data_IF_803249083888
#
_entry.id   IF_803249083888
#
_cell.length_a   1.000
_cell.length_b   1.000
_cell.length_c   1.000
_cell.angle_alpha   90.00
_cell.angle_beta   90.00
_cell.angle_gamma   90.00
#
_symmetry.space_group_name_H-M   'P 1'
#
loop_
_entity.id
_entity.type
_entity.pdbx_description
1 polymer ?
#
# COMPACT_ATOMS: atom_id res chain seq x y z
N UNK A 1 20.91 -22.85 -5.92
CA UNK A 1 19.79 -21.95 -5.99
C UNK A 1 19.88 -20.28 -6.42
N UNK A 2 20.63 -19.88 -5.70
CA UNK A 2 21.26 -18.52 -6.22
C UNK A 2 21.43 -18.34 -7.72
N UNK A 3 22.21 -18.87 -8.38
CA UNK A 3 23.17 -18.94 -9.23
C UNK A 3 22.02 -19.24 -10.70
N UNK A 4 20.81 -20.32 -10.51
CA UNK A 4 20.49 -20.64 -11.17
C UNK A 4 19.78 -19.58 -11.29
N UNK A 5 18.26 -18.70 -10.32
CA UNK A 5 17.65 -17.98 -10.13
C UNK A 5 18.12 -16.49 -10.73
N UNK A 6 19.73 -15.95 -10.74
CA UNK A 6 20.46 -15.20 -11.24
C UNK A 6 19.98 -15.37 -12.98
N UNK A 7 20.38 -16.51 -13.31
CA UNK A 7 20.39 -16.33 -14.92
C UNK A 7 19.09 -16.23 -15.19
N UNK A 8 17.88 -16.96 -14.44
CA UNK A 8 16.78 -16.90 -15.05
C UNK A 8 15.67 -15.60 -14.80
N UNK A 9 17.07 -14.12 -14.13
CA UNK A 9 16.66 -12.97 -14.25
C UNK A 9 17.49 -12.25 -15.38
N UNK A 10 18.19 -12.59 -15.97
CA UNK A 10 19.24 -11.95 -17.06
C UNK A 10 18.16 -11.94 -18.51
N UNK A 11 17.11 -12.17 -18.56
CA UNK A 11 16.73 -11.82 -19.88
C UNK A 11 16.59 -10.59 -20.70
N UNK A 12 17.19 -10.09 -21.89
CA UNK A 12 17.35 -9.53 -22.51
C UNK A 12 16.00 -9.42 -23.44
N UNK A 13 14.80 -8.32 -23.01
CA UNK A 13 14.01 -8.49 -23.99
C UNK A 13 13.91 -7.32 -24.96
N UNK A 14 13.75 -6.86 -26.28
CA UNK A 14 13.85 -6.23 -27.17
C UNK A 14 13.58 -4.67 -26.91
N UNK A 15 11.83 -5.11 -26.03
CA UNK A 15 10.77 -4.16 -26.21
C UNK A 15 11.37 -3.60 -25.16
N UNK A 16 11.70 -3.87 -24.26
CA UNK A 16 12.60 -3.58 -22.63
C UNK A 16 13.82 -2.46 -23.10
N UNK A 17 14.43 -2.90 -23.99
CA UNK A 17 15.70 -2.28 -24.18
C UNK A 17 15.32 -1.00 -24.43
N UNK A 18 13.94 -0.76 -25.45
CA UNK A 18 13.57 0.59 -26.19
C UNK A 18 12.95 1.50 -25.14
N UNK A 19 12.55 0.54 -23.65
CA UNK A 19 11.64 1.57 -23.24
C UNK A 19 12.76 1.94 -22.01
N UNK A 20 13.23 1.33 -21.68
CA UNK A 20 14.27 1.45 -20.14
C UNK A 20 15.94 1.90 -20.15
N UNK A 21 16.30 1.60 -21.57
CA UNK A 21 17.35 1.83 -22.07
C UNK A 21 18.29 0.30 -21.61
N UNK A 22 19.65 0.57 -22.12
CA UNK A 22 20.52 -0.24 -21.81
C UNK A 22 20.91 -0.41 -20.43
N UNK A 23 21.30 -2.23 -19.97
CA UNK A 23 21.72 -2.48 -18.92
C UNK A 23 20.81 -2.48 -18.01
N UNK A 24 19.19 -2.44 -18.15
CA UNK A 24 18.82 -2.16 -16.93
C UNK A 24 18.39 -3.36 -16.76
N UNK A 25 17.91 -3.84 -15.24
CA UNK A 25 17.78 -5.05 -14.42
C UNK A 25 16.23 -4.82 -14.30
N UNK A 26 14.91 -5.96 -14.72
CA UNK A 26 13.93 -6.12 -14.08
C UNK A 26 13.96 -5.89 -12.64
N UNK A 27 12.78 -5.04 -12.43
CA UNK A 27 12.18 -5.06 -10.64
C UNK A 27 12.00 -6.24 -9.85
N UNK A 28 12.18 -6.89 -9.39
CA UNK A 28 12.31 -8.41 -8.72
C UNK A 28 11.66 -8.49 -7.45
N UNK A 29 10.52 -9.16 -7.18
CA UNK A 29 10.27 -9.02 -5.57
C UNK A 29 9.74 -10.76 -5.62
N UNK A 30 10.61 -11.40 -4.44
CA UNK A 30 9.93 -12.47 -4.40
C UNK A 30 8.74 -13.00 -3.34
N UNK A 31 7.87 -13.76 -3.73
CA UNK A 31 7.17 -14.04 -2.58
C UNK A 31 7.23 -14.96 -1.78
N UNK A 32 7.33 -14.87 -0.67
CA UNK A 32 8.34 -15.56 0.52
C UNK A 32 7.53 -15.23 1.91
N UNK A 33 6.43 -16.45 2.33
CA UNK A 33 6.24 -16.44 3.50
C UNK A 33 6.94 -16.93 4.18
N UNK A 34 7.39 -15.74 5.25
CA UNK A 34 8.08 -15.74 6.59
C UNK A 34 8.11 -15.29 7.41
N UNK A 35 7.35 -16.03 8.58
CA UNK A 35 6.79 -15.49 9.52
C UNK A 35 7.38 -15.74 11.02
N UNK A 36 8.70 -16.35 11.07
CA UNK A 36 9.69 -16.94 11.49
C UNK A 36 9.33 -18.24 11.67
N UNK A 37 10.43 -19.19 12.33
CA UNK A 37 10.27 -20.88 12.81
C UNK A 37 10.15 -21.48 12.32
N UNK A 38 10.33 -21.51 10.63
CA UNK A 38 10.56 -22.10 9.23
C UNK A 38 11.98 -22.35 9.27
N UNK A 39 12.37 -23.75 8.11
CA UNK A 39 13.71 -23.75 7.51
C UNK A 39 14.06 -22.77 6.68
N UNK A 40 13.23 -22.16 5.67
CA UNK A 40 13.02 -21.07 4.44
C UNK A 40 13.55 -19.89 5.11
N UNK A 41 14.06 -18.89 4.37
CA UNK A 41 14.44 -17.54 5.25
C UNK A 41 14.47 -16.78 3.97
N UNK A 42 13.74 -15.29 4.62
CA UNK A 42 13.67 -14.02 3.44
C UNK A 42 15.05 -13.91 3.16
N UNK A 43 15.74 -14.27 4.07
CA UNK A 43 17.58 -13.56 3.76
C UNK A 43 17.95 -14.36 2.82
N UNK A 44 17.57 -15.78 2.34
CA UNK A 44 18.42 -16.11 1.42
C UNK A 44 17.56 -15.80 0.23
N UNK A 45 16.63 -14.87 -0.20
CA UNK A 45 16.24 -14.02 -1.39
C UNK A 45 17.43 -12.87 -1.74
N UNK A 46 17.62 -12.18 -0.36
CA UNK A 46 18.36 -10.59 -0.44
C UNK A 46 19.93 -10.81 -1.69
N UNK A 47 19.65 -9.84 -2.01
CA UNK A 47 20.76 -9.75 -2.98
C UNK A 47 20.59 -10.36 -4.64
N UNK A 48 19.31 -10.95 -4.86
CA UNK A 48 18.89 -11.10 -6.33
C UNK A 48 17.65 -10.46 -6.06
N UNK A 49 16.53 -10.13 -5.27
CA UNK A 49 15.85 -9.09 -5.46
C UNK A 49 15.24 -8.96 -4.21
N UNK A 50 14.05 -8.05 -4.01
CA UNK A 50 13.34 -7.96 -2.86
C UNK A 50 12.33 -8.65 -2.53
N UNK A 51 11.48 -9.19 -1.37
CA UNK A 51 10.97 -10.00 -0.78
C UNK A 51 9.58 -9.13 -0.56
N UNK A 52 8.64 -9.89 -0.23
CA UNK A 52 7.43 -10.19 0.48
C UNK A 52 7.40 -9.76 1.98
N UNK A 53 7.34 -8.58 2.26
CA UNK A 53 7.11 -7.94 3.98
C UNK A 53 5.71 -8.58 4.49
N UNK A 54 5.61 -10.03 4.57
CA UNK A 54 4.42 -10.68 5.32
C UNK A 54 4.22 -10.09 6.96
N UNK A 55 5.40 -9.72 7.33
CA UNK A 55 4.94 -9.13 8.52
C UNK A 55 4.74 -7.81 8.62
N UNK A 56 4.83 -7.22 7.69
CA UNK A 56 4.38 -5.40 8.22
C UNK A 56 2.74 -5.38 7.80
N UNK A 57 2.32 -5.89 7.21
CA UNK A 57 0.39 -5.64 7.15
C UNK A 57 -0.10 -6.27 8.27
N UNK A 58 -0.06 -7.06 9.16
CA UNK A 58 -0.48 -7.83 10.34
C UNK A 58 -0.30 -6.54 11.82
N UNK A 59 1.16 -6.01 11.83
CA UNK A 59 1.77 -5.26 12.59
C UNK A 59 0.92 -3.76 12.32
N UNK A 60 0.83 -3.46 11.46
CA UNK A 60 -0.13 -2.27 10.97
C UNK A 60 -1.35 -2.47 11.55
N UNK A 61 -1.86 -3.43 10.87
CA UNK A 61 -3.49 -3.94 10.93
C UNK A 61 -3.84 -3.31 12.73
N UNK A 62 -2.80 -4.63 13.30
CA UNK A 62 -3.09 -4.25 14.91
C UNK A 62 -2.99 -3.36 15.77
N UNK A 63 -2.18 -2.36 15.17
CA UNK A 63 -1.85 -0.56 15.46
C UNK A 63 -3.41 0.20 15.38
N UNK A 64 -3.79 -0.19 13.88
CA UNK A 64 -5.37 0.20 13.94
C UNK A 64 -6.65 -0.23 14.42
N UNK A 65 -6.37 -1.17 14.78
CA UNK A 65 -7.34 -2.42 15.83
C UNK A 65 -7.37 -1.55 16.89
N UNK A 66 -6.06 -0.96 17.58
CA UNK A 66 -5.84 -0.78 18.54
C UNK A 66 -5.26 -1.11 19.67
N UNK A 67 -4.99 -3.10 19.59
CA UNK A 67 -4.54 -3.93 19.70
C UNK A 67 -2.51 -3.99 19.86
N UNK A 68 -2.41 -2.69 19.73
CA UNK A 68 -0.98 -2.15 19.30
C UNK A 68 -1.09 -0.81 19.46
N UNK A 69 -0.26 -0.18 20.27
CA UNK A 69 -0.07 1.18 20.38
C UNK A 69 0.78 2.23 19.24
N UNK A 70 0.08 3.17 18.63
CA UNK A 70 0.56 3.34 17.48
C UNK A 70 2.56 3.83 17.77
N UNK A 71 2.54 4.21 19.00
CA UNK A 71 3.81 4.66 19.39
C UNK A 71 5.09 3.56 18.93
N UNK A 72 4.46 2.49 19.35
CA UNK A 72 5.25 1.42 18.55
C UNK A 72 6.04 1.36 17.09
N UNK A 73 5.04 1.86 16.16
CA UNK A 73 5.59 2.10 14.59
C UNK A 73 6.16 2.82 14.73
N UNK A 74 6.67 3.93 15.60
CA UNK A 74 7.89 4.70 15.54
C UNK A 74 9.48 3.68 15.03
N UNK A 75 9.30 2.41 15.26
CA UNK A 75 9.95 1.52 15.39
C UNK A 75 10.19 1.08 14.16
N UNK A 76 9.65 0.85 13.57
CA UNK A 76 8.95 0.08 12.65
C UNK A 76 9.83 0.48 11.22
N UNK A 77 11.34 -0.65 11.42
CA UNK A 77 12.21 -0.14 10.15
C UNK A 77 13.08 -1.91 10.36
N UNK A 78 14.31 -1.71 9.49
CA UNK A 78 14.91 -2.76 9.68
C UNK A 78 15.20 -3.03 10.93
N UNK A 79 15.28 -4.45 11.25
CA UNK A 79 15.28 -4.68 13.08
C UNK A 79 14.20 -4.35 13.34
N UNK A 80 13.19 -4.31 12.91
CA UNK A 80 11.93 -4.17 14.10
C UNK A 80 11.71 -5.89 13.87
N UNK A 81 11.46 -6.21 15.01
CA UNK A 81 11.18 -7.43 15.39
C UNK A 81 11.67 -8.83 13.91
N UNK A 82 10.87 -10.06 13.71
CA UNK A 82 11.38 -10.81 12.59
C UNK A 82 10.95 -10.47 11.29
N UNK A 83 11.88 -10.62 10.68
CA UNK A 83 11.61 -10.42 8.96
C UNK A 83 11.85 -8.87 8.71
N UNK A 84 12.20 -7.96 9.12
CA UNK A 84 11.71 -6.63 8.54
C UNK A 84 13.67 -6.36 8.42
N UNK A 85 14.13 -6.16 7.28
CA UNK A 85 15.57 -6.50 6.54
C UNK A 85 15.62 -4.98 6.36
N UNK A 86 17.00 -4.92 5.28
CA UNK A 86 17.17 -3.53 4.64
C UNK A 86 15.98 -2.74 3.74
N UNK A 87 15.90 -2.18 3.96
CA UNK A 87 14.86 -0.64 3.20
C UNK A 87 14.95 -1.55 1.98
N UNK A 88 16.29 -1.90 1.46
CA UNK A 88 15.86 -1.91 -0.17
C UNK A 88 15.38 -3.40 -0.41
N UNK A 89 15.26 -4.34 0.25
CA UNK A 89 15.08 -5.77 0.12
C UNK A 89 13.57 -5.88 0.19
N UNK A 90 12.96 -4.93 0.99
CA UNK A 90 11.52 -5.50 1.63
C UNK A 90 10.60 -4.66 0.54
N UNK A 91 9.57 -5.36 0.37
CA UNK A 91 7.69 -4.94 -0.68
C UNK A 91 7.10 -5.21 0.72
N UNK A 92 6.40 -3.57 1.27
CA UNK A 92 5.75 -3.83 1.95
C UNK A 92 4.36 -3.83 1.11
N UNK A 93 3.08 -4.16 2.19
CA UNK A 93 1.83 -4.33 1.77
C UNK A 93 0.88 -4.56 3.23
N UNK A 94 -0.46 -3.40 3.35
CA UNK A 94 -1.31 -4.16 4.15
C UNK A 94 -1.70 -5.58 3.91
N UNK A 95 -2.64 -5.78 2.84
CA UNK A 95 -2.70 -6.69 2.51
C UNK A 95 -2.51 -7.39 1.02
N UNK A 96 -2.60 -8.60 0.54
CA UNK A 96 -2.35 -9.02 -0.91
C UNK A 96 -3.68 -9.91 -1.61
N UNK A 97 -3.78 -10.31 -2.38
CA UNK A 97 -4.54 -11.23 -2.82
C UNK A 97 -5.16 -12.42 -2.28
N UNK A 98 -4.06 -13.42 -1.02
CA UNK A 98 -4.80 -14.76 -0.46
C UNK A 98 -4.87 -14.23 1.21
N UNK A 99 -4.50 -12.83 1.83
CA UNK A 99 -4.59 -12.91 3.17
C UNK A 99 -5.59 -12.02 3.41
N UNK A 100 -6.06 -11.64 2.85
CA UNK A 100 -7.56 -10.37 2.51
C UNK A 100 -8.61 -11.75 2.74
N UNK A 101 -8.48 -13.10 2.19
CA UNK A 101 -9.15 -14.12 2.40
C UNK A 101 -9.11 -14.70 3.68
N UNK A 102 -8.42 -14.38 4.62
CA UNK A 102 -7.56 -14.84 5.87
C UNK A 102 -7.91 -14.45 7.33
N UNK A 103 -8.24 -12.92 7.08
CA UNK A 103 -8.67 -11.92 8.30
C UNK A 103 -7.51 -11.39 9.05
N UNK A 104 -6.59 -12.01 9.16
CA UNK A 104 -5.50 -11.32 10.05
C UNK A 104 -4.41 -10.36 9.40
N UNK A 105 -5.35 -9.28 8.28
CA UNK A 105 -4.77 -8.44 7.98
C UNK A 105 -6.36 -7.47 7.73
N UNK A 106 -6.22 -6.24 7.69
CA UNK A 106 -7.10 -5.28 7.43
C UNK A 106 -7.35 -5.46 6.03
N UNK A 107 -8.29 -5.40 5.40
CA UNK A 107 -8.54 -5.03 3.99
C UNK A 107 -9.57 -3.84 3.92
N UNK A 108 -10.13 -4.53 2.18
CA UNK A 108 -11.10 -3.30 1.64
C UNK A 108 -12.55 -3.29 2.35
N UNK A 109 -12.46 -4.41 2.97
CA UNK A 109 -14.29 -4.47 3.82
C UNK A 109 -14.18 -3.65 5.22
N UNK A 110 -12.88 -3.25 5.72
CA UNK A 110 -12.69 -2.92 6.61
C UNK A 110 -12.94 -0.94 7.01
N UNK A 111 -13.51 -1.05 5.49
CA UNK A 111 -13.62 0.77 5.28
C UNK A 111 -12.60 1.91 5.67
N UNK A 112 -12.47 2.64 6.89
CA UNK A 112 -12.08 3.57 6.93
C UNK A 112 -10.68 3.10 7.87
N UNK A 113 -10.45 2.09 8.43
CA UNK A 113 -9.81 1.32 8.98
C UNK A 113 -8.40 0.92 8.07
N UNK A 114 -9.08 0.56 7.26
CA UNK A 114 -7.94 0.00 6.08
C UNK A 114 -7.55 1.52 5.48
N UNK A 115 -8.07 2.21 4.86
CA UNK A 115 -7.45 3.22 4.53
C UNK A 115 -6.52 4.56 5.42
N UNK A 116 -6.83 4.26 6.99
CA UNK A 116 -5.65 4.38 7.72
C UNK A 116 -4.31 4.01 7.90
N UNK A 117 -4.58 2.51 7.31
CA UNK A 117 -3.43 1.82 7.43
C UNK A 117 -2.40 2.07 6.62
N UNK A 118 -3.36 1.77 5.04
CA UNK A 118 -2.63 2.26 3.66
C UNK A 118 -1.95 3.80 3.60
N UNK A 119 -2.65 5.16 4.34
CA UNK A 119 -2.20 5.90 4.82
C UNK A 119 -0.93 6.42 5.49
N UNK A 120 -0.57 4.94 6.39
CA UNK A 120 -0.11 5.20 6.99
C UNK A 120 1.74 4.58 6.16
N UNK A 121 1.52 3.24 5.50
CA UNK A 121 2.03 2.72 4.72
C UNK A 121 2.79 3.91 3.42
N UNK A 122 2.35 4.65 3.15
CA UNK A 122 2.11 5.74 2.15
C UNK A 122 3.00 6.59 2.74
N UNK A 123 3.03 7.51 3.73
CA UNK A 123 3.24 7.97 4.52
C UNK A 123 4.66 7.90 5.19
N UNK A 124 4.97 6.11 5.90
CA UNK A 124 6.13 6.07 6.20
C UNK A 124 7.68 5.60 5.48
N UNK A 125 8.22 5.84 6.05
CA UNK A 125 9.66 6.17 4.93
C UNK A 125 10.01 4.01 4.72
N UNK A 126 10.17 3.29 5.47
CA UNK A 126 10.38 1.99 5.30
C UNK A 126 10.19 0.97 5.04
N UNK A 127 10.61 0.63 3.65
CA UNK A 127 10.16 -0.37 2.05
C UNK A 127 9.53 0.17 1.56
N UNK A 128 9.22 -0.73 -0.10
CA UNK A 128 8.84 -0.18 -0.86
C UNK A 128 7.09 -0.79 -0.93
N UNK A 129 6.18 0.51 -1.01
CA UNK A 129 5.11 -0.48 -0.72
C UNK A 129 4.03 -0.21 -1.76
N UNK A 130 3.37 -1.23 -1.69
CA UNK A 130 2.07 -1.83 -2.73
C UNK A 130 1.01 -1.56 -2.05
N UNK A 131 -0.02 -1.55 -2.92
CA UNK A 131 -1.39 -0.89 -2.22
C UNK A 131 -2.04 -2.19 -3.20
N UNK A 132 -3.37 -2.87 -2.70
CA UNK A 132 -3.65 -3.93 -3.16
C UNK A 132 -4.64 -2.72 -4.10
N UNK A 133 -5.76 -3.68 -5.24
CA UNK A 133 -6.79 -3.31 -5.84
C UNK A 133 -7.38 -4.19 -6.10
N UNK A 134 -8.67 -4.37 -5.30
CA UNK A 134 -9.31 -5.71 -5.31
C UNK A 134 -10.63 -5.33 -6.19
N UNK A 135 -11.63 -7.18 -5.88
CA UNK A 135 -12.97 -7.38 -6.42
C UNK A 135 -13.64 -7.26 -5.12
N UNK A 136 -15.20 -7.46 -5.23
CA UNK A 136 -15.80 -7.33 -4.16
C UNK A 136 -16.09 -9.07 -3.92
N UNK A 137 -15.18 -9.92 -3.22
CA UNK A 137 -15.83 -11.37 -2.62
C UNK A 137 -16.74 -11.81 -1.09
N UNK A 138 -16.89 -13.26 -1.16
CA UNK A 138 -18.50 -13.90 -0.30
C UNK A 138 -17.47 -14.63 -0.05
N UNK A 139 -16.40 -15.29 -0.92
CA UNK A 139 -16.12 -16.57 -0.23
C UNK A 139 -14.61 -16.33 -0.83
N UNK A 140 -13.61 -17.65 -0.55
CA UNK A 140 -12.06 -17.48 -0.62
C UNK A 140 -12.00 -17.43 -1.84
N UNK A 141 -12.97 -18.41 -2.44
CA UNK A 141 -12.30 -19.15 -4.05
C UNK A 141 -12.80 -18.56 -4.66
N UNK A 142 -13.36 -17.59 -4.32
CA UNK A 142 -14.15 -16.59 -5.66
C UNK A 142 -13.64 -15.88 -6.94
N UNK A 143 -13.51 -16.05 -7.87
CA UNK A 143 -12.75 -15.09 -9.06
C UNK A 143 -13.36 -14.11 -9.19
N UNK A 144 -13.11 -13.24 -9.83
CA UNK A 144 -12.77 -12.12 -10.23
C UNK A 144 -14.73 -11.93 -11.04
N UNK A 145 -15.04 -10.77 -11.17
CA UNK A 145 -16.63 -10.13 -11.81
C UNK A 145 -16.39 -10.42 -13.34
N UNK A 146 -17.11 -11.49 -13.66
CA UNK A 146 -17.14 -12.00 -14.82
C UNK A 146 -19.12 -11.82 -15.75
N UNK A 147 -18.47 -11.94 -17.17
CA UNK A 147 -19.64 -12.37 -18.14
C UNK A 147 -19.03 -13.31 -18.75
N UNK A 148 -20.29 -13.92 -19.68
CA UNK A 148 -20.30 -15.22 -20.17
C UNK A 148 -20.58 -16.13 -19.45
N UNK A 149 -21.33 -17.40 -20.28
CA UNK A 149 -21.40 -18.92 -19.81
C UNK A 149 -20.84 -19.38 -19.59
N UNK A 150 -20.92 -20.20 -18.14
CA UNK A 150 -20.24 -21.41 -17.93
C UNK A 150 -20.78 -22.68 -18.46
N UNK A 151 -19.88 -23.10 -19.79
CA UNK A 151 -20.23 -24.65 -20.26
C UNK A 151 -18.98 -25.14 -20.03
N UNK A 152 -19.91 -25.91 -18.73
CA UNK A 152 -19.16 -27.40 -18.54
C UNK A 152 -18.64 -28.36 -19.23
N UNK A 153 -19.41 -28.48 -20.61
CA UNK A 153 -19.07 -29.49 -21.63
C UNK A 153 -18.33 -29.30 -22.63
N UNK A 154 -17.33 -27.87 -22.19
CA UNK A 154 -15.98 -27.72 -23.35
C UNK A 154 -14.68 -27.85 -22.55
N UNK A 155 -14.62 -28.51 -21.04
CA UNK A 155 -13.18 -28.72 -20.60
C UNK A 155 -12.93 -30.25 -20.71
N UNK A 156 -13.73 -30.75 -21.76
CA UNK A 156 -13.03 -32.46 -22.06
C UNK A 156 -12.23 -32.44 -23.19
N UNK A 157 -12.00 -31.11 -23.71
CA UNK A 157 -11.25 -31.47 -25.50
C UNK A 157 -10.05 -30.70 -25.13
N UNK A 158 -8.92 -30.67 -25.89
CA UNK A 158 -8.25 -29.71 -26.75
C UNK A 158 -8.49 -29.01 -27.87
N UNK A 159 -9.62 -28.30 -27.87
CA UNK A 159 -10.68 -27.08 -28.50
C UNK A 159 -10.24 -25.87 -27.62
N UNK A 160 -9.58 -25.87 -26.27
CA UNK A 160 -9.36 -24.57 -25.94
C UNK A 160 -8.20 -23.82 -26.50
N UNK A 161 -7.81 -24.02 -27.36
CA UNK A 161 -6.16 -23.61 -27.98
C UNK A 161 -7.07 -23.15 -29.59
N UNK A 162 -7.90 -23.17 -29.88
CA UNK A 162 -8.35 -23.20 -31.46
C UNK A 162 -8.71 -21.61 -31.73
N UNK A 163 -7.95 -21.01 -31.93
CA UNK A 163 -8.32 -19.24 -32.59
C UNK A 163 -9.21 -18.92 -33.45
N UNK A 164 -10.77 -19.09 -33.14
CA UNK A 164 -11.77 -18.45 -33.38
C UNK A 164 -13.18 -18.53 -32.23
N UNK A 165 -12.72 -19.69 -31.24
CA UNK A 165 -13.86 -19.78 -30.27
C UNK A 165 -13.64 -18.42 -29.13
N UNK A 166 -14.87 -17.87 -28.82
CA UNK A 166 -14.51 -16.30 -27.86
C UNK A 166 -14.48 -17.35 -26.47
N UNK A 167 -13.72 -16.93 -25.76
CA UNK A 167 -13.71 -17.07 -24.34
C UNK A 167 -15.07 -17.69 -23.42
N UNK A 168 -14.90 -18.40 -23.02
CA UNK A 168 -16.71 -18.94 -22.67
C UNK A 168 -16.79 -18.33 -21.13
N UNK A 169 -15.90 -17.61 -20.35
CA UNK A 169 -15.68 -16.52 -19.85
C UNK A 169 -14.58 -15.46 -19.74
N UNK A 170 -15.01 -13.92 -19.82
CA UNK A 170 -14.06 -13.18 -19.75
C UNK A 170 -14.41 -12.15 -17.92
N UNK A 171 -13.37 -11.89 -17.85
CA UNK A 171 -13.27 -10.67 -16.74
C UNK A 171 -14.05 -9.53 -17.15
N UNK A 172 -15.18 -8.87 -16.40
CA UNK A 172 -15.15 -7.58 -16.86
C UNK A 172 -14.60 -6.56 -16.01
N UNK A 173 -14.89 -5.59 -17.00
CA UNK A 173 -14.02 -4.29 -16.77
C UNK A 173 -15.09 -3.65 -15.67
N UNK A 174 -13.79 -2.58 -14.76
CA UNK A 174 -14.65 -1.72 -14.06
C UNK A 174 -15.23 -0.82 -14.87
N UNK A 175 -16.44 -0.48 -14.03
CA UNK A 175 -17.06 1.38 -14.60
C UNK A 175 -16.88 2.39 -13.49
N UNK A 176 -16.26 3.16 -14.15
CA UNK A 176 -16.27 4.40 -12.66
C UNK A 176 -17.50 5.63 -12.60
N UNK A 177 -17.41 5.64 -11.04
CA UNK A 177 -18.43 7.12 -11.14
C UNK A 177 -17.54 8.72 -11.82
N UNK A 178 -18.43 9.27 -11.62
CA UNK A 178 -18.10 10.79 -11.78
C UNK A 178 -16.87 11.48 -10.83
N UNK A 179 -16.62 11.10 -9.73
CA UNK A 179 -15.86 10.92 -8.63
C UNK A 179 -14.50 10.38 -9.21
N UNK A 180 -14.85 9.58 -9.94
CA UNK A 180 -13.14 8.65 -10.42
C UNK A 180 -13.22 7.29 -9.75
N UNK A 181 -13.91 6.75 -8.38
CA UNK A 181 -13.96 5.96 -8.15
C UNK A 181 -14.68 4.53 -8.53
N UNK A 182 -14.60 3.30 -8.14
CA UNK A 182 -15.13 2.84 -8.94
C UNK A 182 -17.05 2.43 -8.78
N UNK A 183 -17.41 2.50 -9.96
CA UNK A 183 -19.02 1.76 -9.31
C UNK A 183 -19.09 0.81 -9.00
N UNK A 184 -19.43 0.59 -7.32
CA UNK A 184 -20.12 -0.99 -6.84
C UNK A 184 -20.90 -1.84 -7.42
N UNK A 185 -21.61 -1.39 -8.66
CA UNK A 185 -21.99 -2.60 -9.22
C UNK A 185 -21.57 -3.46 -10.64
N UNK A 186 -19.99 -2.70 -10.46
CA UNK A 186 -19.09 -3.36 -11.59
C UNK A 186 -18.69 -4.81 -10.99
N UNK A 187 -18.53 -4.88 -9.47
CA UNK A 187 -17.94 -5.79 -9.18
C UNK A 187 -16.30 -5.47 -8.50
N UNK A 188 -15.80 -4.48 -8.96
CA UNK A 188 -14.83 -4.02 -8.43
C UNK A 188 -14.85 -2.93 -7.48
N UNK A 189 -13.45 -3.07 -6.20
CA UNK A 189 -13.03 -2.19 -5.25
C UNK A 189 -12.59 -0.66 -5.45
N UNK A 190 -11.44 -1.10 -6.28
CA UNK A 190 -10.81 -0.30 -6.69
C UNK A 190 -10.24 0.56 -5.89
N UNK A 191 -9.70 0.23 -4.42
CA UNK A 191 -9.04 0.79 -3.32
C UNK A 191 -8.10 1.89 -3.93
N UNK A 192 -6.79 1.93 -5.07
CA UNK A 192 -6.42 2.93 -5.50
C UNK A 192 -6.86 4.29 -6.35
N UNK A 193 -8.40 3.99 -6.26
CA UNK A 193 -9.24 5.27 -6.89
C UNK A 193 -9.93 5.66 -5.52
N UNK A 194 -10.00 5.74 -4.62
CA UNK A 194 -10.79 6.68 -3.30
C UNK A 194 -9.35 7.04 -3.05
N UNK A 195 -10.44 8.40 -2.29
CA UNK A 195 -9.95 9.88 -3.06
C UNK A 195 -8.48 9.95 -1.87
N UNK A 196 -8.53 9.58 -0.67
CA UNK A 196 -7.44 9.67 0.22
C UNK A 196 -6.22 8.15 -0.29
N UNK A 197 -6.47 7.28 -0.60
CA UNK A 197 -5.55 6.55 -1.69
C UNK A 197 -4.66 7.39 -2.31
N UNK A 198 -5.77 7.87 -2.97
CA UNK A 198 -4.67 8.59 -4.62
C UNK A 198 -3.82 9.79 -4.10
N UNK A 199 -4.59 10.38 -2.70
CA UNK A 199 -3.90 12.10 -1.93
C UNK A 199 -2.32 11.22 -1.81
N UNK A 200 -2.58 10.05 -1.28
CA UNK A 200 -1.43 9.84 -0.34
C UNK A 200 -0.39 8.89 -1.39
N UNK A 201 -0.63 8.76 -2.43
CA UNK A 201 0.01 7.95 -3.24
C UNK A 201 1.00 9.41 -3.86
N UNK A 202 0.41 10.37 -4.33
CA UNK A 202 0.91 11.99 -4.38
C UNK A 202 1.37 11.97 -2.92
N UNK A 203 1.27 12.37 -2.39
CA UNK A 203 2.14 12.51 -0.90
C UNK A 203 3.43 11.66 -0.94
N UNK A 204 3.28 10.24 -1.42
CA UNK A 204 4.34 9.55 -0.89
C UNK A 204 5.68 9.76 -2.25
N UNK A 205 5.25 10.19 -3.51
CA UNK A 205 6.00 10.72 -4.38
C UNK A 205 6.16 11.73 -3.87
N UNK A 206 6.04 13.05 -3.28
CA UNK A 206 6.76 13.87 -3.36
C UNK A 206 7.84 13.94 -2.20
N UNK A 207 7.69 13.06 -1.00
CA UNK A 207 8.42 13.05 -0.47
C UNK A 207 9.00 11.63 -0.27
N UNK A 208 9.17 11.36 -1.04
CA UNK A 208 10.28 10.04 -1.59
C UNK A 208 11.84 10.23 -1.61
N UNK A 209 12.74 9.51 -0.74
CA UNK A 209 13.98 9.60 -0.15
C UNK A 209 14.13 10.41 1.15
N UNK A 210 13.27 10.74 1.80
CA UNK A 210 13.31 11.78 2.85
C UNK A 210 12.98 10.76 4.29
N UNK A 211 14.01 10.71 5.06
CA UNK A 211 13.55 9.84 6.43
C UNK A 211 12.47 10.12 6.73
N UNK A 212 11.59 9.07 8.01
CA UNK A 212 10.83 10.06 9.07
C UNK A 212 11.35 10.46 9.80
N UNK A 213 11.42 11.88 9.78
CA UNK A 213 12.00 12.59 11.39
C UNK A 213 10.95 13.48 12.31
N UNK A 214 11.40 13.91 13.57
CA UNK A 214 10.78 14.81 14.28
C UNK A 214 9.97 14.15 14.85
N UNK A 215 9.60 12.73 15.16
CA UNK A 215 8.90 11.84 15.36
C UNK A 215 8.37 12.56 16.84
N UNK A 216 7.10 12.52 17.02
CA UNK A 216 6.15 12.65 17.97
C UNK A 216 5.23 11.33 17.82
N UNK A 217 5.19 10.81 19.28
CA UNK A 217 4.09 9.84 19.74
C UNK A 217 3.29 10.40 21.31
N UNK A 218 2.38 9.30 20.87
CA UNK A 218 0.79 9.60 22.84
C UNK A 218 0.21 7.93 22.59
N UNK A 219 -0.83 8.28 23.25
CA UNK A 219 -1.10 6.86 23.25
C UNK A 219 -1.18 5.97 22.21
N UNK A 220 -2.55 6.44 21.21
CA UNK A 220 -2.91 6.18 20.07
C UNK A 220 -2.80 6.81 19.02
N UNK A 221 -1.15 7.58 19.36
CA UNK A 221 -0.98 8.99 18.54
C UNK A 221 0.33 8.36 17.74
N UNK A 222 0.67 9.25 16.58
CA UNK A 222 1.34 9.14 15.36
C UNK A 222 1.63 10.52 14.97
N UNK A 223 2.77 11.05 14.70
CA UNK A 223 3.10 12.36 14.09
C UNK A 223 4.47 12.22 13.76
N UNK A 224 4.91 12.37 12.02
CA UNK A 224 6.41 12.75 12.04
C UNK A 224 6.36 13.50 10.37
N UNK A 225 7.61 14.23 10.74
CA UNK A 225 7.97 14.79 9.26
C UNK A 225 8.88 14.43 8.33
N UNK A 226 8.27 14.80 6.97
CA UNK A 226 9.68 13.33 5.98
C UNK A 226 9.93 14.66 5.53
N UNK A 227 11.19 15.28 6.01
CA UNK A 227 12.37 16.21 5.38
C UNK A 227 12.11 17.36 4.39
N UNK A 228 10.98 17.70 5.39
CA UNK A 228 10.72 19.17 5.24
C UNK A 228 9.48 19.21 3.57
N UNK A 229 9.11 17.75 3.40
CA UNK A 229 8.27 18.07 1.91
C UNK A 229 6.99 17.28 2.31
N UNK A 230 6.63 17.19 3.68
CA UNK A 230 5.31 16.47 3.92
C UNK A 230 5.51 16.38 5.36
N UNK A 231 4.07 16.32 6.47
CA UNK A 231 3.89 15.88 7.35
C UNK A 231 2.90 14.77 7.75
N UNK A 232 2.89 14.28 8.51
CA UNK A 232 2.07 13.24 8.43
C UNK A 232 1.43 13.30 10.08
N UNK A 233 -0.16 12.99 10.45
CA UNK A 233 -0.16 12.52 12.07
C UNK A 233 -1.36 11.94 12.24
N UNK A 234 -1.88 11.36 12.93
CA UNK A 234 -2.69 10.60 13.46
C UNK A 234 -3.34 10.40 15.08
N UNK A 235 -4.67 10.32 14.73
CA UNK A 235 -4.74 10.25 16.08
C UNK A 235 -5.95 9.00 16.04
N UNK A 236 -6.11 7.90 17.16
CA UNK A 236 -6.50 6.78 16.84
C UNK A 236 -6.97 6.85 18.46
N UNK A 237 -7.44 7.79 19.09
CA UNK A 237 -7.66 8.15 20.76
C UNK A 237 -8.67 8.68 20.82
N UNK A 238 -9.48 8.41 21.20
CA UNK A 238 -11.06 9.67 21.41
C UNK A 238 -11.06 10.52 22.06
N UNK A 239 -10.19 10.98 22.50
CA UNK A 239 -10.11 12.82 23.03
C UNK A 239 -9.03 13.13 21.85
N UNK A 240 -9.41 14.45 21.41
CA UNK A 240 -8.48 14.84 20.62
C UNK A 240 -7.29 15.40 20.78
N UNK A 241 -6.48 15.33 19.90
CA UNK A 241 -4.99 15.65 20.24
C UNK A 241 -4.60 17.12 20.37
N UNK A 242 -4.46 17.83 20.84
CA UNK A 242 -3.95 19.17 20.90
C UNK A 242 -2.65 18.89 21.41
N UNK A 243 -1.56 19.40 19.86
CA UNK A 243 -0.55 19.25 20.10
C UNK A 243 0.27 20.63 19.56
N UNK A 244 1.51 21.15 19.77
CA UNK A 244 2.53 21.79 18.95
C UNK A 244 3.19 20.86 18.16
N UNK A 245 3.27 20.73 17.06
CA UNK A 245 3.85 19.92 16.32
C UNK A 245 5.20 20.72 15.44
N UNK A 246 6.33 20.13 15.67
CA UNK A 246 7.92 20.76 14.87
C UNK A 246 7.86 20.09 13.30
N UNK A 247 7.60 20.85 12.42
CA UNK A 247 7.60 20.51 10.96
C UNK A 247 9.16 21.01 10.49
N UNK A 248 9.57 20.66 9.03
CA UNK A 248 10.21 21.12 8.53
C UNK A 248 9.63 21.83 7.55
N UNK A 249 8.42 21.50 7.51
CA UNK A 249 7.89 22.29 6.23
C UNK A 249 7.79 23.90 6.46
N UNK A 250 8.21 24.72 5.01
CA UNK A 250 8.08 25.77 5.41
C UNK A 250 6.73 26.87 5.79
N UNK A 251 7.17 27.73 6.01
CA UNK A 251 5.62 28.72 6.52
C UNK A 251 4.22 28.89 5.26
N UNK A 252 3.20 28.16 5.44
CA UNK A 252 2.39 28.38 4.26
C UNK A 252 1.25 27.70 4.78
N UNK A 253 0.17 27.30 4.00
CA UNK A 253 -1.24 27.13 3.53
C UNK A 253 -0.99 25.27 3.17
N UNK A 254 -1.36 24.77 3.93
CA UNK A 254 -1.47 23.10 3.05
C UNK A 254 -2.74 22.51 3.37
N UNK A 255 -3.13 21.60 2.48
CA UNK A 255 -4.37 21.20 2.29
C UNK A 255 -4.34 19.44 2.96
N UNK A 256 -5.01 19.48 4.40
CA UNK A 256 -5.52 18.23 4.87
C UNK A 256 -5.90 16.98 3.70
N UNK A 257 -5.29 16.07 3.52
CA UNK A 257 -5.21 14.82 2.73
C UNK A 257 -6.62 14.27 3.00
N UNK A 258 -7.12 13.87 4.04
CA UNK A 258 -7.73 13.00 4.66
C UNK A 258 -9.29 13.34 4.18
N UNK A 259 -9.28 15.11 4.94
CA UNK A 259 -10.79 15.16 4.84
C UNK A 259 -10.95 16.15 3.19
N UNK A 260 -9.82 15.96 2.47
CA UNK A 260 -10.15 16.63 1.21
C UNK A 260 -8.49 16.98 0.24
N UNK A 261 -8.85 17.61 -0.99
CA UNK A 261 -7.33 17.59 -1.69
C UNK A 261 -7.63 18.97 -2.18
N UNK A 262 -6.38 19.58 -2.75
CA UNK A 262 -6.16 20.60 -3.60
C UNK A 262 -6.99 20.81 -4.72
N UNK A 263 -7.49 21.80 -4.97
CA UNK A 263 -8.68 21.79 -6.26
C UNK A 263 -8.62 23.16 -6.07
N UNK A 264 -7.93 23.74 -7.80
CA UNK A 264 -8.06 25.15 -8.37
C UNK A 264 -7.45 26.38 -7.46
N UNK A 265 -6.34 25.83 -6.60
CA UNK A 265 -5.71 26.57 -5.72
C UNK A 265 -5.96 26.60 -4.22
N UNK A 266 -7.12 26.23 -4.01
CA UNK A 266 -7.91 26.10 -2.74
C UNK A 266 -8.08 24.51 -1.86
N UNK A 267 -8.07 24.36 -0.94
CA UNK A 267 -7.79 23.18 -0.38
C UNK A 267 -9.81 22.98 -0.43
N UNK A 268 -10.18 21.81 -0.89
CA UNK A 268 -11.81 21.06 -0.72
C UNK A 268 -11.80 20.58 0.88
N UNK A 269 -11.35 20.50 1.71
CA UNK A 269 -11.57 19.84 2.95
C UNK A 269 -10.86 20.95 4.12
N UNK A 270 -9.81 20.64 5.12
CA UNK A 270 -9.03 21.29 6.25
C UNK A 270 -8.32 21.97 5.61
N UNK A 271 -7.92 23.27 6.10
CA UNK A 271 -6.45 24.08 5.93
C UNK A 271 -5.98 23.79 6.76
N UNK A 272 -4.35 23.56 6.95
CA UNK A 272 -3.57 23.48 7.40
C UNK A 272 -2.31 24.63 7.74
N UNK A 273 -2.09 26.25 8.26
CA UNK A 273 -1.48 26.97 8.18
C UNK A 273 0.01 26.42 8.80
N UNK A 274 0.96 26.40 8.53
CA UNK A 274 2.40 26.33 9.13
C UNK A 274 3.38 27.94 8.97
N UNK A 275 3.48 27.97 10.91
CA UNK A 275 4.08 29.34 10.65
C UNK A 275 5.47 29.21 11.56
N UNK A 276 6.46 28.85 10.68
CA UNK A 276 8.01 29.12 11.06
C UNK A 276 8.62 27.40 11.64
N UNK A 277 7.79 26.08 11.29
CA UNK A 277 7.82 25.32 11.17
C UNK A 277 7.81 24.93 12.61
N UNK A 278 6.65 25.76 13.03
CA UNK A 278 5.90 25.07 14.43
C UNK A 278 4.60 25.53 13.67
N UNK A 279 3.61 24.56 14.29
CA UNK A 279 2.22 24.66 14.35
C UNK A 279 1.57 23.54 15.45
N UNK A 280 0.44 24.75 15.78
CA UNK A 280 -0.56 24.13 16.38
C UNK A 280 -1.38 23.17 15.81
N UNK A 281 -1.32 21.71 15.51
CA UNK A 281 -2.66 20.94 15.22
C UNK A 281 -3.35 20.52 16.55
N UNK A 282 -4.50 20.63 15.94
CA UNK A 282 -5.92 20.11 16.97
C UNK A 282 -6.15 19.24 15.59
N UNK A 283 -5.81 17.84 16.13
CA UNK A 283 -6.22 16.32 15.29
C UNK A 283 -7.26 15.85 16.17
N UNK A 284 -8.85 15.99 15.78
CA UNK A 284 -9.86 14.97 16.36
C UNK A 284 -9.54 13.97 15.80
N UNK A 285 -11.08 13.04 16.13
CA UNK A 285 -10.96 11.57 15.95
C UNK A 285 -11.75 11.55 14.70
#
# INVERSE_FOLDING_TARGET
MKKILKLLISFRHAKALQIFGSNKRPFVVHEVIDRGGEAVKCAEYTGIGRYTNFNYGPVVSEAVRGHLSWHKLQSLKEGYAYGNHADNDVLNFIDNHDNQRGGDVLNYKDGDAYKKAVAFMLAWSYGYPRVMSSYYFDNNDQGPPREGSYNVNYYSSAAMWNKGNPPLLQTKSPSFNQDLTCNPSSGWVCEHRWPITREMAKFRSIVSGTPASKIMTGYKQLAFDRGGRGFFAINDYEQPWRRYFFTALPSGQYCDVWSGSLKDGRCTGRTINVNNGNQKLVLTC
#
